data_IF_901460375854
#
_entry.id   IF_901460375854
#
_cell.length_a   1.000
_cell.length_b   1.000
_cell.length_c   1.000
_cell.angle_alpha   90.00
_cell.angle_beta   90.00
_cell.angle_gamma   90.00
#
_symmetry.space_group_name_H-M   'P 1'
#
loop_
_entity.id
_entity.type
_entity.pdbx_description
1 polymer ?
#
# COMPACT_ATOMS: atom_id res chain seq x y z
N UNK A 1 -23.55 -68.18 0.85
CA UNK A 1 -24.67 -67.15 1.09
C UNK A 1 -24.07 -66.15 0.09
N UNK A 2 -24.68 -66.17 -0.99
CA UNK A 2 -24.36 -65.36 -1.87
C UNK A 2 -25.01 -64.21 -1.84
N UNK A 3 -24.44 -62.82 -1.76
CA UNK A 3 -25.44 -61.78 -2.09
C UNK A 3 -25.60 -61.64 -3.49
N UNK A 4 -26.87 -61.12 -3.31
CA UNK A 4 -27.43 -60.43 -4.72
C UNK A 4 -27.31 -59.53 -5.26
N UNK A 5 -27.20 -59.53 -6.43
CA UNK A 5 -26.77 -57.84 -7.54
C UNK A 5 -27.77 -57.07 -6.85
N UNK A 6 -28.80 -56.31 -5.94
CA UNK A 6 -29.53 -55.61 -6.27
C UNK A 6 -29.52 -54.99 -4.88
N UNK A 7 -28.11 -55.01 -3.91
CA UNK A 7 -27.73 -54.78 -2.63
C UNK A 7 -26.09 -53.75 -3.00
N UNK A 8 -25.70 -53.99 -4.21
CA UNK A 8 -24.27 -53.26 -4.66
C UNK A 8 -24.98 -51.80 -5.60
N UNK A 9 -26.19 -51.67 -5.85
CA UNK A 9 -26.98 -50.14 -6.24
C UNK A 9 -27.14 -49.41 -5.24
N UNK A 10 -27.15 -49.37 -4.20
CA UNK A 10 -27.63 -48.85 -3.00
C UNK A 10 -26.91 -47.77 -2.49
N UNK A 11 -25.56 -47.92 -2.31
CA UNK A 11 -24.64 -47.09 -1.91
C UNK A 11 -23.92 -45.98 -2.65
N UNK A 12 -23.74 -46.03 -4.00
CA UNK A 12 -23.21 -45.20 -4.46
C UNK A 12 -23.76 -44.06 -5.24
N UNK A 13 -25.60 -44.20 -4.77
CA UNK A 13 -26.29 -42.56 -5.34
C UNK A 13 -25.91 -41.64 -3.98
N UNK A 14 -25.85 -41.73 -2.46
CA UNK A 14 -25.85 -41.07 -1.67
C UNK A 14 -24.57 -40.31 -1.41
N UNK A 15 -23.29 -40.05 -2.16
CA UNK A 15 -22.25 -39.77 -2.54
C UNK A 15 -21.69 -38.17 -3.34
N UNK A 16 -23.03 -38.30 -3.72
CA UNK A 16 -22.84 -36.97 -5.00
C UNK A 16 -23.77 -35.84 -4.73
N UNK A 17 -24.26 -35.31 -3.90
CA UNK A 17 -24.87 -34.71 -2.95
C UNK A 17 -24.76 -33.56 -2.18
N UNK A 18 -23.73 -34.10 -1.84
CA UNK A 18 -22.61 -32.39 -0.71
C UNK A 18 -21.65 -31.86 -1.65
N UNK A 19 -22.05 -31.70 -2.95
CA UNK A 19 -21.14 -30.21 -3.63
C UNK A 19 -21.85 -29.23 -2.67
N UNK A 20 -21.63 -28.56 -1.68
CA UNK A 20 -21.89 -27.48 -0.75
C UNK A 20 -21.19 -26.22 -2.36
N UNK A 21 -22.94 -25.88 -2.38
CA UNK A 21 -23.10 -24.35 -3.49
C UNK A 21 -21.99 -23.51 -2.63
N UNK A 22 -20.57 -23.26 -3.02
CA UNK A 22 -19.71 -22.12 -2.65
C UNK A 22 -20.68 -21.00 -3.52
N UNK A 23 -21.35 -20.07 -2.66
CA UNK A 23 -21.55 -19.37 -3.09
C UNK A 23 -20.97 -18.29 -3.71
N UNK A 24 -21.53 -17.80 -5.22
CA UNK A 24 -20.60 -17.18 -6.13
C UNK A 24 -19.68 -16.32 -5.35
N UNK A 25 -18.73 -15.68 -5.21
CA UNK A 25 -17.76 -14.41 -4.77
C UNK A 25 -18.52 -13.12 -5.09
N UNK A 26 -18.76 -12.39 -4.09
CA UNK A 26 -19.08 -10.95 -4.18
C UNK A 26 -18.55 -10.49 -5.76
N UNK A 27 -19.07 -9.49 -6.53
CA UNK A 27 -19.05 -8.99 -7.19
C UNK A 27 -17.94 -8.17 -6.64
N UNK A 28 -16.30 -7.79 -7.15
CA UNK A 28 -15.22 -7.48 -7.02
C UNK A 28 -13.80 -8.51 -6.48
N UNK A 29 -14.23 -9.71 -6.20
CA UNK A 29 -13.26 -10.84 -5.29
C UNK A 29 -11.96 -11.14 -6.04
N UNK A 30 -11.65 -10.34 -7.03
CA UNK A 30 -10.86 -10.98 -8.11
C UNK A 30 -9.29 -11.02 -6.86
N UNK A 31 -8.57 -11.72 -7.27
CA UNK A 31 -6.86 -11.51 -6.56
C UNK A 31 -6.43 -10.18 -6.90
N UNK A 32 -5.58 -9.41 -5.58
CA UNK A 32 -4.99 -8.23 -5.74
C UNK A 32 -4.02 -8.52 -6.59
N UNK A 33 -3.67 -7.39 -7.36
CA UNK A 33 -2.60 -7.34 -8.39
C UNK A 33 -1.76 -6.84 -7.49
N UNK A 34 -0.44 -7.61 -8.41
CA UNK A 34 1.23 -7.20 -8.29
C UNK A 34 1.34 -6.28 -9.28
N UNK A 35 2.71 -5.74 -8.04
CA UNK A 35 3.80 -4.80 -9.67
C UNK A 35 5.39 -5.23 -9.27
N UNK A 36 6.00 -5.34 -10.04
CA UNK A 36 7.21 -5.56 -9.68
C UNK A 36 8.28 -4.31 -9.18
N UNK A 37 9.04 -4.48 -8.18
CA UNK A 37 9.77 -3.90 -7.90
C UNK A 37 10.81 -3.33 -8.73
N UNK A 38 10.62 -2.29 -9.78
CA UNK A 38 11.77 -2.55 -11.26
C UNK A 38 13.02 -2.67 -11.66
N UNK A 39 13.19 -2.70 -9.98
CA UNK A 39 15.18 -3.09 -9.93
C UNK A 39 15.43 -4.76 -9.59
N UNK A 40 14.85 -4.93 -9.17
CA UNK A 40 14.85 -6.52 -8.70
C UNK A 40 13.75 -7.54 -9.17
N UNK A 41 12.52 -7.06 -9.29
CA UNK A 41 11.17 -7.83 -10.23
C UNK A 41 10.45 -9.08 -8.98
N UNK A 42 10.87 -8.55 -8.04
CA UNK A 42 10.15 -8.94 -5.88
C UNK A 42 8.53 -8.35 -6.80
N UNK A 43 7.31 -8.95 -6.64
CA UNK A 43 6.48 -8.54 -7.29
C UNK A 43 5.71 -8.35 -5.65
N UNK A 44 5.28 -6.85 -5.52
CA UNK A 44 4.49 -6.17 -4.52
C UNK A 44 3.41 -5.81 -4.84
N UNK A 45 2.16 -6.36 -3.65
CA UNK A 45 0.83 -5.69 -4.17
C UNK A 45 0.62 -4.72 -3.97
N UNK A 46 -0.22 -3.91 -4.87
CA UNK A 46 -0.47 -2.90 -5.39
C UNK A 46 -1.39 -1.81 -4.55
N UNK A 47 -2.03 -2.29 -2.87
CA UNK A 47 -2.44 -1.69 -2.21
C UNK A 47 -1.67 -2.37 -0.85
N UNK A 48 -0.77 -0.84 0.06
CA UNK A 48 -0.73 -1.23 1.22
C UNK A 48 -1.42 -0.44 1.86
N UNK A 49 -0.75 -0.30 3.46
CA UNK A 49 -1.12 1.03 4.32
C UNK A 49 -0.30 1.94 4.93
N UNK A 50 -0.75 3.05 5.04
CA UNK A 50 0.05 3.82 5.91
C UNK A 50 -0.64 3.88 7.51
N UNK A 51 0.33 3.79 8.58
CA UNK A 51 0.02 4.63 9.87
C UNK A 51 0.32 5.74 10.56
N UNK A 52 0.36 7.13 9.65
CA UNK A 52 -0.13 8.14 10.26
C UNK A 52 -1.11 8.80 10.59
N UNK A 53 -1.64 8.81 12.34
CA UNK A 53 -2.58 9.38 12.82
C UNK A 53 -3.38 8.25 13.00
N UNK A 54 -3.33 6.96 12.77
CA UNK A 54 -4.21 6.21 12.48
C UNK A 54 -3.86 4.62 13.65
N UNK A 55 -2.49 4.61 13.47
CA UNK A 55 -1.54 3.77 14.90
C UNK A 55 -1.15 4.16 16.12
N UNK A 56 -1.40 5.66 16.59
CA UNK A 56 -0.67 6.04 17.32
C UNK A 56 -2.02 5.63 18.42
N UNK A 57 -1.96 5.11 18.96
CA UNK A 57 -3.09 4.28 20.07
C UNK A 57 -2.30 3.76 21.17
N UNK A 58 -3.09 3.97 22.48
CA UNK A 58 -3.01 3.02 23.71
C UNK A 58 -3.96 2.05 24.35
N UNK A 59 -5.22 2.15 23.74
CA UNK A 59 -6.12 0.93 24.38
C UNK A 59 -6.27 -0.17 23.48
N UNK A 60 -6.54 -0.91 24.05
CA UNK A 60 -7.19 -2.11 24.29
C UNK A 60 -7.88 -2.46 22.84
N UNK A 61 -9.06 -1.88 22.81
CA UNK A 61 -10.39 -1.54 21.91
C UNK A 61 -9.88 -1.00 20.45
N UNK A 62 -8.81 -0.09 20.82
CA UNK A 62 -8.42 0.76 19.56
C UNK A 62 -7.96 -0.45 18.21
N UNK A 63 -6.43 -1.23 19.80
CA UNK A 63 -5.56 -2.26 19.07
C UNK A 63 -5.95 -3.30 18.53
N UNK A 64 -7.27 -3.67 18.83
CA UNK A 64 -8.28 -4.48 18.70
C UNK A 64 -8.76 -4.39 16.94
N UNK A 65 -9.22 -2.92 16.83
CA UNK A 65 -9.75 -2.60 15.37
C UNK A 65 -8.94 -2.33 14.74
N UNK A 66 -7.35 -2.28 15.28
CA UNK A 66 -6.71 -2.10 14.51
C UNK A 66 -5.92 -3.50 13.34
N UNK A 67 -6.02 -4.21 14.30
CA UNK A 67 -5.85 -6.05 14.13
C UNK A 67 -6.59 -6.40 12.84
N UNK A 68 -7.91 -5.91 13.25
CA UNK A 68 -9.16 -6.29 12.12
C UNK A 68 -8.72 -5.25 10.80
N UNK A 69 -8.37 -4.33 10.96
CA UNK A 69 -7.90 -3.40 10.28
C UNK A 69 -6.54 -4.12 8.96
N UNK A 70 -5.47 -4.73 9.93
CA UNK A 70 -4.01 -5.29 8.94
C UNK A 70 -4.61 -6.56 8.83
N UNK A 71 -5.79 -7.21 9.71
CA UNK A 71 -6.51 -8.85 8.66
C UNK A 71 -7.05 -8.54 7.90
N UNK A 72 -7.97 -7.59 7.79
CA UNK A 72 -8.58 -7.05 5.96
C UNK A 72 -7.43 -7.07 5.16
N UNK A 73 -6.18 -6.36 5.44
CA UNK A 73 -5.06 -6.48 4.10
C UNK A 73 -4.39 -7.18 3.78
N UNK A 74 -4.45 -8.30 5.32
CA UNK A 74 -3.88 -9.22 4.67
C UNK A 74 -4.68 -10.53 3.50
N UNK A 75 -5.89 -10.99 4.23
CA UNK A 75 -6.58 -11.67 3.71
C UNK A 75 -7.13 -10.80 1.97
N UNK A 76 -6.86 -10.01 1.99
CA UNK A 76 -7.12 -9.23 0.84
C UNK A 76 -5.83 -9.36 -0.33
N UNK A 77 -4.90 -10.12 -0.34
CA UNK A 77 -3.33 -10.08 -0.48
C UNK A 77 -2.68 -9.03 0.08
N UNK A 78 -3.10 -7.84 0.25
CA UNK A 78 -2.22 -6.80 0.77
C UNK A 78 -0.76 -7.32 1.35
N UNK A 79 0.29 -6.14 1.62
CA UNK A 79 1.38 -6.74 2.31
C UNK A 79 2.10 -5.54 3.00
N UNK A 80 2.28 -4.48 2.54
CA UNK A 80 3.08 -2.99 2.33
C UNK A 80 2.79 -2.56 3.54
N UNK A 81 3.44 -2.24 5.11
CA UNK A 81 2.73 -1.07 6.16
C UNK A 81 3.96 -0.59 6.09
N UNK A 82 3.38 0.82 5.69
CA UNK A 82 4.56 1.88 5.73
C UNK A 82 3.83 2.91 6.90
N UNK A 83 5.35 3.46 8.06
CA UNK A 83 5.08 3.70 9.13
C UNK A 83 6.21 4.67 9.28
N UNK A 84 6.90 5.63 10.62
CA UNK A 84 7.48 6.64 10.73
C UNK A 84 7.74 6.78 12.38
N UNK A 85 9.10 6.78 12.79
CA UNK A 85 9.59 7.38 14.19
C UNK A 85 8.75 8.70 14.69
N UNK A 86 8.46 9.51 13.39
CA UNK A 86 7.56 10.52 14.06
C UNK A 86 6.06 10.79 14.05
N UNK A 87 5.72 9.49 14.18
CA UNK A 87 4.27 8.89 13.93
C UNK A 87 3.50 8.51 15.85
N UNK A 88 4.16 9.09 16.37
CA UNK A 88 3.96 8.21 17.88
C UNK A 88 4.61 7.14 18.50
N UNK A 89 3.29 6.33 18.62
CA UNK A 89 3.48 4.68 18.70
C UNK A 89 3.50 4.04 17.78
N UNK A 90 2.77 4.47 16.53
CA UNK A 90 2.72 3.50 15.45
C UNK A 90 3.62 2.48 14.73
N UNK A 91 5.05 2.84 15.20
CA UNK A 91 5.84 1.66 15.12
C UNK A 91 5.49 0.16 16.01
N UNK A 92 5.89 1.05 17.30
CA UNK A 92 5.31 0.14 18.06
C UNK A 92 3.63 -1.04 18.10
N UNK A 93 2.83 -0.33 17.57
CA UNK A 93 1.30 -0.55 17.78
C UNK A 93 1.89 -1.22 16.71
N UNK A 94 2.47 -1.50 15.34
CA UNK A 94 2.38 -2.31 14.29
C UNK A 94 3.29 -3.56 14.66
N UNK A 95 4.60 -3.40 15.67
CA UNK A 95 4.95 -4.64 16.02
C UNK A 95 4.19 -5.10 17.20
N UNK A 96 3.22 -4.94 17.77
CA UNK A 96 2.45 -5.69 18.76
C UNK A 96 0.98 -6.24 18.65
N UNK A 97 1.05 -6.01 17.00
CA UNK A 97 -0.14 -6.12 16.36
C UNK A 97 0.25 -7.48 14.89
N UNK A 98 1.49 -7.33 14.74
CA UNK A 98 2.26 -8.51 13.48
C UNK A 98 1.87 -10.15 13.88
N UNK A 99 1.24 -10.81 13.99
CA UNK A 99 1.41 -12.13 13.42
C UNK A 99 2.48 -12.63 13.41
N UNK A 100 2.57 -13.70 13.04
CA UNK A 100 3.38 -14.91 12.27
C UNK A 100 3.80 -14.82 10.69
N UNK A 101 2.21 -14.78 10.60
CA UNK A 101 1.90 -15.04 8.78
C UNK A 101 0.91 -14.12 8.75
N UNK A 102 0.76 -13.57 7.58
CA UNK A 102 2.04 -13.48 6.51
C UNK A 102 2.90 -12.92 6.75
N UNK A 103 4.12 -12.56 6.70
CA UNK A 103 5.09 -12.02 6.26
C UNK A 103 4.63 -10.87 5.89
N UNK A 104 4.75 -9.49 6.42
CA UNK A 104 4.45 -8.09 5.89
C UNK A 104 5.89 -7.49 4.99
N UNK A 105 5.91 -6.52 4.02
CA UNK A 105 7.01 -5.45 3.28
C UNK A 105 6.40 -4.72 4.77
N UNK A 106 7.39 -4.39 5.51
CA UNK A 106 7.78 -3.32 6.40
C UNK A 106 8.61 -2.20 6.02
N UNK A 107 8.02 -0.95 5.82
CA UNK A 107 8.50 0.24 5.74
C UNK A 107 8.54 1.78 6.51
N UNK A 108 9.56 1.61 6.85
CA UNK A 108 9.73 2.90 8.00
C UNK A 108 10.86 3.82 7.32
N UNK A 109 11.71 4.87 8.12
CA UNK A 109 11.86 6.43 7.96
C UNK A 109 12.83 6.43 8.73
N UNK A 110 13.93 7.29 8.22
CA UNK A 110 15.04 7.95 9.63
C UNK A 110 14.36 9.38 9.33
N UNK A 111 14.12 10.10 10.71
CA UNK A 111 14.07 11.42 10.86
C UNK A 111 14.57 12.15 11.97
N UNK A 112 16.18 12.08 11.90
CA UNK A 112 16.40 13.14 12.21
C UNK A 112 18.37 13.16 11.98
N UNK A 113 18.92 14.44 11.94
CA UNK A 113 20.36 14.60 11.85
C UNK A 113 21.21 14.20 12.47
N UNK A 114 22.68 13.95 11.96
CA UNK A 114 23.58 13.04 11.94
C UNK A 114 23.47 11.45 11.90
N UNK A 115 25.02 10.97 11.36
CA UNK A 115 25.05 9.47 11.02
C UNK A 115 24.41 8.74 12.49
N UNK A 116 25.15 9.04 13.44
CA UNK A 116 24.88 8.16 15.07
C UNK A 116 23.92 8.01 15.78
N UNK A 117 23.06 9.51 15.74
CA UNK A 117 21.78 9.38 15.38
C UNK A 117 20.80 8.65 14.50
N UNK A 118 20.91 8.87 13.13
CA UNK A 118 20.11 8.19 12.65
C UNK A 118 20.47 6.63 12.49
N UNK A 119 21.32 5.83 12.66
CA UNK A 119 21.15 5.00 13.03
C UNK A 119 21.03 4.22 14.39
N UNK A 120 20.88 4.85 15.43
CA UNK A 120 20.55 4.86 16.64
C UNK A 120 19.03 4.92 16.75
N UNK A 121 18.23 5.48 15.79
CA UNK A 121 17.13 6.31 15.54
C UNK A 121 15.99 4.80 14.78
N UNK A 122 17.01 3.87 13.31
CA UNK A 122 16.56 3.20 12.51
C UNK A 122 16.52 1.89 13.19
N UNK A 123 17.66 1.80 13.90
CA UNK A 123 17.54 0.36 14.83
C UNK A 123 16.42 -0.02 15.61
N UNK A 124 16.03 1.29 16.58
CA UNK A 124 14.84 1.48 17.22
C UNK A 124 13.80 1.09 16.29
N UNK A 125 13.34 1.77 15.66
CA UNK A 125 12.34 1.84 14.46
C UNK A 125 12.63 -0.14 14.14
N UNK A 126 13.21 -0.54 13.75
CA UNK A 126 13.37 -1.86 13.60
C UNK A 126 13.09 -2.98 14.63
N UNK A 127 13.51 -2.69 15.44
CA UNK A 127 13.12 -3.46 16.60
C UNK A 127 11.51 -3.16 17.13
N UNK A 128 11.07 -2.02 17.02
CA UNK A 128 9.88 -1.90 17.10
C UNK A 128 8.77 -2.37 16.26
N UNK A 129 8.59 -2.98 15.29
CA UNK A 129 8.33 -3.31 14.09
C UNK A 129 8.55 -4.12 13.64
N UNK A 130 9.58 -4.72 13.83
CA UNK A 130 9.94 -6.14 13.55
C UNK A 130 10.95 -7.08 14.69
N UNK A 131 10.35 -7.05 15.80
CA UNK A 131 10.83 -7.02 17.33
C UNK A 131 11.53 -8.79 16.89
N UNK A 132 11.02 -9.72 15.81
CA UNK A 132 11.90 -11.44 15.61
C UNK A 132 13.10 -11.36 14.46
N UNK A 133 13.64 -9.52 14.59
CA UNK A 133 14.73 -9.66 13.38
C UNK A 133 14.86 -9.88 12.53
N UNK A 134 15.89 -10.03 11.62
CA UNK A 134 15.84 -10.19 10.58
C UNK A 134 16.48 -9.20 9.26
N UNK A 135 16.46 -9.08 7.88
CA UNK A 135 16.91 -7.92 7.06
C UNK A 135 15.24 -7.19 7.17
N UNK A 136 15.57 -5.78 7.43
CA UNK A 136 13.99 -4.92 7.13
C UNK A 136 13.96 -4.75 5.77
N UNK A 137 12.71 -4.80 5.33
CA UNK A 137 12.07 -4.42 3.84
C UNK A 137 13.00 -3.13 3.38
N UNK A 138 12.05 -1.85 3.60
CA UNK A 138 12.37 -0.72 2.88
C UNK A 138 12.64 0.06 4.15
N UNK A 139 13.87 0.74 4.02
CA UNK A 139 14.12 2.43 4.66
C UNK A 139 14.26 3.71 4.23
N UNK A 140 13.53 4.45 4.51
CA UNK A 140 13.56 5.93 3.69
C UNK A 140 13.71 6.50 4.44
N UNK A 141 14.59 7.87 3.68
CA UNK A 141 14.88 9.14 4.50
C UNK A 141 13.28 9.97 4.58
N UNK A 142 13.11 10.22 5.35
CA UNK A 142 11.90 11.04 5.73
C UNK A 142 12.18 12.53 5.54
N UNK A 143 10.88 13.42 4.18
CA UNK A 143 11.26 14.45 4.27
C UNK A 143 12.84 15.23 3.48
N UNK A 144 13.51 14.34 3.24
CA UNK A 144 14.85 15.09 2.98
C UNK A 144 15.93 15.63 3.82
N UNK A 145 15.89 15.05 5.27
CA UNK A 145 16.22 15.42 6.44
C UNK A 145 17.68 14.89 6.47
N UNK A 146 18.53 15.51 6.36
CA UNK A 146 20.15 15.16 6.06
C UNK A 146 20.27 14.16 5.15
N UNK A 147 19.81 14.31 4.15
CA UNK A 147 19.84 12.85 2.75
C UNK A 147 21.47 12.28 2.61
N UNK A 148 22.11 13.77 2.75
CA UNK A 148 23.55 13.27 2.21
C UNK A 148 23.94 12.23 3.38
N UNK A 149 23.77 12.61 4.47
CA UNK A 149 24.53 11.59 5.78
C UNK A 149 24.42 10.22 5.21
N UNK A 150 22.28 10.27 5.53
CA UNK A 150 21.18 8.89 5.74
C UNK A 150 21.94 8.17 4.04
N UNK A 151 21.92 8.54 3.06
CA UNK A 151 22.10 7.62 1.62
C UNK A 151 23.40 6.96 2.25
N UNK A 152 24.73 7.09 2.44
CA UNK A 152 26.12 6.90 2.74
C UNK A 152 25.30 5.15 4.17
N UNK A 153 25.05 5.53 4.93
CA UNK A 153 24.18 4.61 5.69
C UNK A 153 23.34 3.47 4.95
N UNK A 154 22.89 3.90 4.43
CA UNK A 154 21.50 3.29 4.07
C UNK A 154 22.14 2.23 2.94
N UNK A 155 22.88 2.80 2.30
CA UNK A 155 23.69 2.00 1.10
C UNK A 155 24.95 0.63 1.88
N UNK A 156 25.14 0.77 2.92
CA UNK A 156 26.51 0.36 3.80
C UNK A 156 25.03 -1.01 4.46
N UNK A 157 23.86 -0.55 5.00
CA UNK A 157 23.07 -1.22 5.24
C UNK A 157 22.51 -2.32 4.19
N UNK A 158 22.30 -2.00 3.04
CA UNK A 158 21.57 -2.80 2.26
C UNK A 158 22.49 -3.55 1.64
N UNK A 159 23.80 -3.28 1.32
CA UNK A 159 25.27 -4.47 1.03
C UNK A 159 25.27 -5.19 2.18
N UNK A 160 25.02 -4.91 3.47
CA UNK A 160 25.24 -5.84 4.87
C UNK A 160 24.11 -6.48 4.99
N UNK A 161 23.14 -6.49 3.56
CA UNK A 161 21.83 -7.08 4.18
C UNK A 161 21.03 -6.59 5.29
N UNK A 162 21.26 -5.67 6.17
CA UNK A 162 20.71 -5.02 6.99
C UNK A 162 18.87 -4.93 7.31
N UNK A 163 19.00 -4.26 5.62
CA UNK A 163 17.72 -3.58 4.95
C UNK A 163 18.08 -4.10 3.68
N UNK A 164 16.47 -4.65 2.94
CA UNK A 164 16.46 -5.05 1.52
C UNK A 164 16.32 -4.04 0.23
N UNK A 165 15.90 -3.11 0.69
CA UNK A 165 15.70 -1.39 -0.15
C UNK A 165 15.73 -0.20 0.81
N UNK A 166 16.47 0.64 -0.07
CA UNK A 166 16.53 1.67 0.30
C UNK A 166 15.41 3.16 -0.43
N UNK A 167 15.23 4.06 0.64
CA UNK A 167 14.10 4.77 -0.42
C UNK A 167 14.47 6.69 0.07
N UNK A 168 13.73 7.50 -0.47
CA UNK A 168 13.13 8.90 -0.12
C UNK A 168 11.74 9.04 -0.03
N UNK A 169 11.67 9.63 0.81
CA UNK A 169 9.84 10.66 0.95
C UNK A 169 10.09 11.87 1.11
N UNK A 170 9.31 12.13 0.61
CA UNK A 170 8.94 13.81 0.83
C UNK A 170 7.09 14.26 0.96
N UNK A 171 6.32 15.00 1.35
CA UNK A 171 4.98 14.89 1.38
C UNK A 171 4.42 16.22 1.07
N UNK A 172 4.99 17.12 0.18
CA UNK A 172 4.34 17.84 -0.59
C UNK A 172 5.38 17.75 -1.90
N UNK A 173 4.54 18.95 -3.19
CA UNK A 173 5.45 18.87 -4.26
C UNK A 173 6.49 19.50 -4.51
N UNK A 174 6.74 20.46 -3.27
CA UNK A 174 7.48 21.70 -3.33
C UNK A 174 8.89 21.08 -3.40
N UNK A 175 9.17 19.46 -3.38
CA UNK A 175 9.89 18.75 -3.44
C UNK A 175 10.76 17.87 -4.51
N UNK A 176 9.61 18.40 -5.08
CA UNK A 176 10.04 17.18 -6.85
C UNK A 176 10.88 17.80 -7.28
N UNK A 177 11.49 18.84 -7.60
CA UNK A 177 12.65 19.10 -8.33
C UNK A 177 13.71 18.57 -7.54
N UNK A 178 14.09 18.77 -5.89
CA UNK A 178 15.35 18.45 -5.79
C UNK A 178 15.24 16.81 -5.62
N UNK A 179 13.70 16.19 -5.51
CA UNK A 179 14.02 14.56 -5.46
C UNK A 179 14.29 14.07 -6.89
N UNK A 180 13.99 14.69 -7.88
CA UNK A 180 14.35 14.06 -9.23
C UNK A 180 15.93 14.28 -9.15
N UNK A 181 16.18 15.54 -8.56
CA UNK A 181 17.94 14.80 -8.79
C UNK A 181 18.43 14.20 -8.47
N UNK A 182 17.99 13.48 -6.96
CA UNK A 182 18.90 12.65 -5.90
C UNK A 182 17.99 11.03 -6.62
N UNK A 183 16.87 10.98 -7.33
CA UNK A 183 16.53 9.73 -8.18
C UNK A 183 17.54 9.50 -9.10
N UNK A 184 17.93 10.60 -10.12
CA UNK A 184 18.67 10.37 -11.49
C UNK A 184 20.33 10.18 -10.85
N UNK A 185 20.52 10.53 -9.80
CA UNK A 185 21.93 11.00 -9.14
C UNK A 185 22.07 9.14 -8.63
N UNK A 186 21.46 9.28 -6.90
CA UNK A 186 21.65 8.40 -5.76
C UNK A 186 20.50 6.98 -6.47
N UNK A 187 19.83 6.84 -7.20
CA UNK A 187 19.19 6.00 -7.64
C UNK A 187 18.68 4.92 -6.55
N UNK A 188 17.86 5.80 -5.75
CA UNK A 188 16.76 4.81 -4.84
C UNK A 188 16.02 3.58 -5.19
N UNK A 189 15.97 2.66 -4.09
CA UNK A 189 14.87 1.32 -4.96
C UNK A 189 13.74 1.94 -4.49
N UNK A 190 13.12 2.82 -3.75
CA UNK A 190 11.83 3.62 -3.86
C UNK A 190 11.73 5.04 -3.42
N UNK A 191 10.52 5.73 -3.65
CA UNK A 191 10.22 7.04 -3.94
C UNK A 191 9.08 7.00 -3.69
N UNK A 192 8.83 7.91 -2.03
CA UNK A 192 7.58 8.17 -1.45
C UNK A 192 6.77 9.22 -1.61
N UNK A 193 6.10 10.05 -2.53
CA UNK A 193 5.12 10.89 -2.96
C UNK A 193 3.92 11.00 -2.45
N UNK A 194 3.31 12.32 -2.04
CA UNK A 194 2.14 12.45 -2.69
C UNK A 194 1.65 12.82 -3.83
N UNK A 195 0.30 12.03 -4.39
CA UNK A 195 0.19 11.85 -5.80
C UNK A 195 -1.53 11.64 -5.37
N UNK A 196 -2.39 12.38 -6.18
CA UNK A 196 -4.23 12.16 -6.36
C UNK A 196 -4.45 12.92 -7.29
N UNK A 197 -5.94 12.87 -7.51
CA UNK A 197 -6.51 13.43 -9.04
C UNK A 197 -6.31 14.63 -8.34
N UNK A 198 -6.13 15.36 -6.86
CA UNK A 198 -5.96 16.93 -7.17
C UNK A 198 -3.90 17.74 -7.00
N UNK A 199 -3.73 16.21 -6.69
CA UNK A 199 -2.27 16.59 -6.72
C UNK A 199 -1.34 15.76 -7.43
N UNK A 200 -0.92 16.06 -8.98
CA UNK A 200 -0.53 15.74 -9.88
C UNK A 200 0.35 15.99 -10.46
N UNK A 201 1.62 17.18 -10.11
CA UNK A 201 2.67 17.40 -10.48
C UNK A 201 3.93 16.63 -10.23
N UNK A 202 3.95 15.55 -9.75
CA UNK A 202 4.32 14.40 -10.05
C UNK A 202 4.63 13.73 -11.56
N UNK A 203 3.69 14.04 -12.47
CA UNK A 203 3.53 13.33 -13.30
C UNK A 203 3.70 13.94 -14.58
N UNK A 204 4.53 15.35 -14.46
CA UNK A 204 5.30 16.00 -15.33
C UNK A 204 6.85 16.15 -15.36
N UNK A 205 7.48 15.30 -13.73
CA UNK A 205 8.94 15.24 -14.14
C UNK A 205 9.73 13.98 -13.25
N UNK A 206 8.44 14.10 -12.37
CA UNK A 206 9.48 13.06 -11.20
C UNK A 206 8.71 11.55 -11.22
N UNK A 207 7.76 10.88 -11.82
CA UNK A 207 7.35 9.65 -12.23
C UNK A 207 7.92 9.50 -13.50
N UNK A 208 8.28 10.39 -14.34
CA UNK A 208 9.26 10.16 -15.55
C UNK A 208 10.95 9.56 -15.33
N UNK A 209 11.31 10.44 -13.95
CA UNK A 209 12.51 10.45 -13.86
C UNK A 209 12.67 8.71 -12.98
N UNK A 210 11.86 8.57 -12.37
CA UNK A 210 11.57 7.17 -11.50
C UNK A 210 11.11 6.12 -12.38
N UNK A 211 10.27 6.19 -13.46
CA UNK A 211 10.08 4.92 -14.54
C UNK A 211 11.63 4.73 -15.46
N UNK A 212 11.89 5.51 -15.44
CA UNK A 212 13.58 5.47 -16.60
C UNK A 212 14.63 5.08 -15.64
N UNK A 213 14.46 5.55 -14.21
CA UNK A 213 15.75 5.54 -13.25
C UNK A 213 15.52 4.04 -12.67
N UNK A 214 14.36 2.92 -12.80
CA UNK A 214 13.75 2.12 -12.70
C UNK A 214 14.01 1.70 -10.92
N UNK A 215 13.12 2.90 -10.12
CA UNK A 215 12.49 2.91 -9.21
C UNK A 215 10.99 2.91 -8.74
N UNK A 216 10.51 2.61 -7.93
CA UNK A 216 9.40 2.15 -7.32
C UNK A 216 8.87 2.94 -6.80
N UNK A 217 7.46 3.46 -6.65
CA UNK A 217 6.63 4.59 -6.48
C UNK A 217 5.61 4.01 -5.30
N UNK A 218 5.95 4.29 -3.91
CA UNK A 218 4.60 4.39 -3.33
C UNK A 218 4.18 5.77 -2.66
N UNK A 219 2.71 5.78 -3.12
CA UNK A 219 2.00 7.07 -3.12
C UNK A 219 1.37 6.99 -1.70
N UNK A 220 2.16 8.04 -1.01
CA UNK A 220 1.07 8.39 0.28
C UNK A 220 0.14 9.73 0.76
N UNK A 221 -1.05 9.89 1.19
CA UNK A 221 -2.16 10.90 1.18
C UNK A 221 -2.71 10.91 -0.59
N UNK A 222 -3.09 9.58 -0.86
CA UNK A 222 -4.16 9.40 -1.53
C UNK A 222 -5.83 10.07 -2.18
N UNK A 223 -5.74 9.95 -0.59
CA UNK A 223 -6.80 11.19 -0.30
C UNK A 223 -6.46 12.56 0.40
N UNK A 224 -5.91 13.08 0.12
CA UNK A 224 -5.58 14.25 0.49
C UNK A 224 -5.70 14.26 1.97
N UNK A 225 -5.48 13.64 2.76
CA UNK A 225 -5.45 13.56 4.55
C UNK A 225 -7.08 13.72 4.79
N UNK A 226 -7.81 13.08 3.43
CA UNK A 226 -9.44 12.70 3.84
C UNK A 226 -10.12 14.20 3.14
N UNK A 227 -9.66 14.90 2.82
CA UNK A 227 -10.20 16.25 2.29
C UNK A 227 -10.75 15.67 0.88
N UNK A 228 -10.27 15.46 -0.28
CA UNK A 228 -10.63 14.65 -1.53
C UNK A 228 -11.76 13.89 -1.22
N UNK A 229 -12.19 13.02 -0.67
CA UNK A 229 -12.95 12.06 -0.31
C UNK A 229 -14.05 12.58 0.53
N UNK A 230 -14.12 13.97 1.30
CA UNK A 230 -15.08 14.64 1.79
C UNK A 230 -15.74 15.23 0.86
N UNK A 231 -14.94 15.80 -0.31
CA UNK A 231 -15.93 16.30 -1.15
C UNK A 231 -16.20 15.36 -2.55
N UNK A 232 -16.31 14.30 -1.79
CA UNK A 232 -16.59 13.25 -3.28
C UNK A 232 -17.74 12.46 -2.49
N UNK A 233 -17.69 12.14 -1.25
CA UNK A 233 -18.49 10.81 -0.79
C UNK A 233 -20.21 10.54 -0.42
N UNK A 234 -20.72 12.21 -1.30
CA UNK A 234 -21.99 12.77 -0.14
C UNK A 234 -22.54 12.82 -2.34
N UNK A 235 -21.86 12.80 -2.85
CA UNK A 235 -22.33 13.14 -4.56
C UNK A 235 -22.64 11.19 -5.15
N UNK A 236 -23.74 10.98 -5.76
CA UNK A 236 -23.90 10.09 -6.04
C UNK A 236 -22.69 9.23 -7.27
N UNK A 237 -22.16 8.05 -7.11
CA UNK A 237 -21.30 7.26 -7.91
C UNK A 237 -21.54 7.43 -9.69
N UNK A 238 -20.86 7.78 -10.23
CA UNK A 238 -21.29 8.21 -11.49
C UNK A 238 -21.51 6.81 -12.42
N UNK A 239 -22.44 6.64 -13.75
CA UNK A 239 -22.89 5.24 -14.50
C UNK A 239 -21.04 4.56 -14.85
N UNK A 240 -20.60 5.13 -14.57
CA UNK A 240 -19.05 4.29 -15.47
C UNK A 240 -18.41 4.02 -14.61
N UNK A 241 -18.61 4.21 -13.40
CA UNK A 241 -18.06 3.62 -12.30
C UNK A 241 -17.70 1.69 -12.52
N UNK A 242 -19.11 1.03 -13.18
CA UNK A 242 -18.72 0.10 -12.84
C UNK A 242 -17.95 -0.23 -14.05
N UNK A 243 -17.71 0.72 -15.28
CA UNK A 243 -16.47 0.41 -16.36
C UNK A 243 -15.24 -0.46 -15.73
N UNK A 244 -15.18 0.30 -14.08
CA UNK A 244 -13.89 0.09 -14.00
C UNK A 244 -13.85 -0.44 -12.68
N UNK A 245 -15.27 -1.33 -12.45
CA UNK A 245 -15.19 -2.48 -11.29
C UNK A 245 -15.55 -1.86 -9.99
N UNK A 246 -15.71 -0.31 -9.86
CA UNK A 246 -15.70 0.60 -8.54
C UNK A 246 -17.13 0.49 -7.93
N UNK A 247 -17.24 0.28 -6.69
CA UNK A 247 -18.64 0.47 -5.62
C UNK A 247 -18.31 2.01 -4.91
N UNK A 248 -17.12 2.47 -4.33
CA UNK A 248 -16.77 3.68 -4.11
C UNK A 248 -16.40 4.86 -4.45
N UNK A 249 -16.31 5.76 -3.98
CA UNK A 249 -15.16 6.51 -4.48
C UNK A 249 -13.89 6.89 -4.26
N UNK A 250 -13.21 5.38 -3.37
CA UNK A 250 -11.92 5.40 -2.75
C UNK A 250 -11.49 4.72 -3.47
N UNK A 251 -12.13 3.81 -4.09
CA UNK A 251 -12.16 2.89 -5.01
C UNK A 251 -11.36 3.41 -6.53
N UNK A 252 -12.55 4.26 -6.95
CA UNK A 252 -11.99 5.29 -8.18
C UNK A 252 -11.14 6.11 -7.82
N UNK A 253 -10.54 6.61 -6.34
CA UNK A 253 -9.80 7.55 -6.30
C UNK A 253 -8.58 6.82 -6.94
N UNK A 254 -8.05 5.74 -5.59
CA UNK A 254 -6.98 4.70 -5.60
C UNK A 254 -6.61 4.40 -7.13
N UNK A 255 -7.47 3.73 -7.77
CA UNK A 255 -7.82 3.11 -9.31
C UNK A 255 -7.12 3.59 -10.34
N UNK A 256 -7.85 5.40 -10.03
CA UNK A 256 -6.94 6.57 -10.73
C UNK A 256 -5.64 6.41 -10.12
N UNK A 257 -4.82 6.34 -9.37
CA UNK A 257 -3.60 6.44 -9.07
C UNK A 257 -2.88 5.24 -9.60
N UNK A 258 -3.30 3.86 -9.49
CA UNK A 258 -3.33 2.67 -9.76
C UNK A 258 -3.30 2.79 -11.36
N UNK A 259 -3.86 3.71 -11.89
CA UNK A 259 -3.94 3.41 -13.63
C UNK A 259 -2.77 4.38 -13.92
N UNK A 260 -1.75 5.15 -13.22
CA UNK A 260 -0.34 5.63 -13.55
C UNK A 260 0.51 4.55 -13.86
N UNK A 261 1.26 3.60 -14.49
CA UNK A 261 2.45 2.68 -15.03
C UNK A 261 3.41 2.76 -14.10
N UNK A 262 4.07 3.78 -13.78
CA UNK A 262 4.76 4.06 -12.83
C UNK A 262 4.75 4.04 -11.18
N UNK A 263 3.21 3.82 -10.89
CA UNK A 263 3.35 3.90 -9.43
C UNK A 263 3.30 2.32 -8.91
N UNK A 264 3.56 2.24 -8.44
CA UNK A 264 4.15 1.09 -7.67
C UNK A 264 2.81 0.44 -6.42
N UNK A 265 2.41 1.32 -6.03
CA UNK A 265 1.85 0.87 -4.47
C UNK A 265 0.84 2.10 -3.62
N UNK A 266 0.01 2.92 -3.82
CA UNK A 266 -0.75 3.84 -2.92
C UNK A 266 -0.89 3.08 -1.54
N UNK A 267 -0.31 3.63 -0.46
CA UNK A 267 -0.32 3.30 0.88
C UNK A 267 -1.76 4.08 2.03
N UNK A 268 -2.90 3.97 1.85
CA UNK A 268 -4.06 4.81 2.17
C UNK A 268 -4.16 4.29 3.86
N UNK A 269 -4.56 5.53 4.22
CA UNK A 269 -4.28 5.48 6.17
C UNK A 269 -5.57 5.22 6.66
N UNK A 270 -5.61 4.30 7.21
CA UNK A 270 -7.15 4.18 8.11
C UNK A 270 -7.22 3.36 9.41
N UNK A 271 -8.39 3.75 10.09
CA UNK A 271 -8.16 2.41 11.52
C UNK A 271 -9.39 2.30 11.46
N UNK A 272 -10.24 2.38 10.15
CA UNK A 272 -11.68 1.98 10.23
C UNK A 272 -11.19 0.35 9.34
N UNK A 273 -12.10 -0.86 9.69
CA UNK A 273 -12.10 -2.07 8.98
C UNK A 273 -12.61 -2.14 7.52
N UNK A 274 -13.60 -1.75 8.13
CA UNK A 274 -14.64 -1.65 6.38
C UNK A 274 -14.09 -0.40 5.49
N UNK A 275 -13.39 0.78 5.48
CA UNK A 275 -12.90 1.33 4.56
C UNK A 275 -11.70 0.28 3.99
N UNK A 276 -10.66 0.11 4.93
CA UNK A 276 -9.56 -1.17 4.37
C UNK A 276 -10.18 -2.05 4.04
N UNK A 277 -11.36 -2.54 4.00
CA UNK A 277 -12.03 -3.87 3.18
C UNK A 277 -12.68 -3.37 1.65
N UNK A 278 -12.91 -1.55 2.07
CA UNK A 278 -13.37 -1.21 0.60
C UNK A 278 -11.36 -0.84 -0.30
N UNK A 279 -10.69 -0.30 0.39
CA UNK A 279 -9.83 0.34 -0.26
C UNK A 279 -8.89 -0.86 -0.86
N UNK A 280 -8.97 -2.25 -0.25
CA UNK A 280 -8.51 -3.14 -1.08
C UNK A 280 -8.58 -3.69 -2.28
N UNK A 281 -9.95 -3.47 -2.72
CA UNK A 281 -10.71 -3.45 -3.72
C UNK A 281 -10.50 -2.91 -4.94
N UNK A 282 -9.78 -1.70 -4.81
CA UNK A 282 -9.19 -0.98 -5.79
C UNK A 282 -8.17 -2.03 -6.00
N UNK A 283 -7.10 -2.88 -5.51
CA UNK A 283 -6.51 -3.81 -5.92
C UNK A 283 -7.11 -4.61 -7.14
N UNK A 284 -8.32 -4.84 -7.23
CA UNK A 284 -8.44 -5.71 -8.00
C UNK A 284 -9.31 -5.43 -9.28
N UNK A 285 -9.60 -6.18 -10.47
CA UNK A 285 -10.37 -5.89 -11.63
C UNK A 285 -9.69 -4.67 -12.93
N UNK A 286 -10.31 -3.75 -13.62
CA UNK A 286 -10.11 -2.82 -14.70
C UNK A 286 -9.08 -2.19 -14.10
N UNK A 287 -8.87 -1.50 -14.46
CA UNK A 287 -7.73 -0.02 -14.04
C UNK A 287 -7.86 0.94 -15.30
N UNK A 288 -8.48 2.09 -14.77
CA UNK A 288 -8.57 3.26 -15.93
C UNK A 288 -7.01 3.36 -16.70
N UNK A 289 -7.14 3.35 -17.77
CA UNK A 289 -6.21 4.00 -18.75
C UNK A 289 -6.54 5.43 -18.59
N UNK A 290 -5.42 5.65 -19.55
CA UNK A 290 -5.39 7.29 -19.78
C UNK A 290 -6.34 8.38 -19.92
N UNK A 291 -7.17 7.55 -21.05
CA UNK A 291 -8.24 8.80 -21.48
C UNK A 291 -9.08 8.55 -20.36
N UNK A 292 -9.32 7.86 -19.89
CA UNK A 292 -10.29 7.13 -18.40
C UNK A 292 -9.70 8.21 -17.25
N UNK A 293 -8.46 7.88 -16.88
CA UNK A 293 -8.08 8.81 -16.08
C UNK A 293 -8.28 10.36 -16.03
N UNK A 294 -8.17 10.84 -17.47
CA UNK A 294 -8.22 12.09 -18.01
C UNK A 294 -10.06 12.72 -17.49
N UNK A 295 -11.25 11.84 -18.01
CA UNK A 295 -12.59 12.07 -17.97
C UNK A 295 -12.70 11.51 -16.29
N UNK A 296 -12.12 10.75 -15.54
CA UNK A 296 -12.45 11.42 -13.73
C UNK A 296 -11.77 12.77 -13.30
N UNK A 297 -10.75 13.01 -13.66
CA UNK A 297 -10.09 14.61 -13.63
C UNK A 297 -11.21 15.16 -13.94
N UNK A 298 -11.51 15.68 -15.02
CA UNK A 298 -12.71 16.27 -15.19
C UNK A 298 -13.94 16.35 -15.18
N UNK A 299 -14.43 15.36 -14.38
CA UNK A 299 -15.60 15.40 -13.42
C UNK A 299 -15.14 15.63 -12.12
N UNK A 300 -14.30 15.53 -11.63
CA UNK A 300 -13.86 15.67 -10.35
C UNK A 300 -13.49 17.33 -10.14
N UNK A 301 -12.85 17.67 -11.20
CA UNK A 301 -12.53 19.35 -11.49
C UNK A 301 -13.67 20.31 -12.18
N UNK A 302 -14.48 19.55 -12.74
CA UNK A 302 -15.14 20.54 -13.94
C UNK A 302 -16.64 20.75 -12.50
N UNK A 303 -17.18 20.44 -11.99
CA UNK A 303 -18.28 20.34 -10.80
C UNK A 303 -18.03 21.66 -10.35
N UNK A 304 -17.28 22.50 -10.20
CA UNK A 304 -16.77 23.68 -9.99
C UNK A 304 -16.60 25.09 -10.53
N UNK A 305 -17.92 25.10 -11.40
CA UNK A 305 -17.82 26.68 -12.04
C UNK A 305 -19.60 26.81 -12.91
#
# INVERSE_FOLDING_TARGET
MTMSRREVLGVAAAALLARRARGAPPPGGGTMRTRPIPRTGEELPVIGMGTWRTFDVEGASEKERLREVLRRLFEAGGRVIDSSPMYGRAEQTVGELLGPSPRPFLATKVWTSGRDEGIAQMRRSMKLMWPKGGAFDLMQIHNLVDWRTHVRTLREWKDAGTIRYWGITHYTSGAFDEMEQIVKKEKPDFVQIPYSVGVREAEDRLLPACADARVAVLVERPFEAGSLLRDVMHRPLPSWAAEIDCTSWAQILLKWILGHPAVTCPIPATSNPEHMADDVRAGSGRLPDEAFRRRIVAELTGGNR
#
